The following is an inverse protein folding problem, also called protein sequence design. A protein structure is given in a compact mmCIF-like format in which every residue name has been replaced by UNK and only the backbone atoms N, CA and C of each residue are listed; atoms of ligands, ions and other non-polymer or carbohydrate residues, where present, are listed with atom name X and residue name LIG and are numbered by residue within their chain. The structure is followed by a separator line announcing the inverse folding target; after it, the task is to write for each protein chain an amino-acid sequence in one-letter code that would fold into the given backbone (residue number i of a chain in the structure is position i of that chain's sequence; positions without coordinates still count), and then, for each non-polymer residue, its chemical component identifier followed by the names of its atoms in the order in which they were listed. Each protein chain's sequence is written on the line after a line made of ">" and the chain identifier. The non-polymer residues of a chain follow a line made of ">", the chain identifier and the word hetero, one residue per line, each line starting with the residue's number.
data_IF_135321452689
#
_entry.id   IF_135321452689
#
_cell.length_a   1.000
_cell.length_b   1.000
_cell.length_c   1.000
_cell.angle_alpha   90.00
_cell.angle_beta   90.00
_cell.angle_gamma   90.00
#
_symmetry.space_group_name_H-M   'P 1'
#
loop_
_entity.id
_entity.type
_entity.pdbx_description
1 polymer ?
#
# COMPACT_ATOMS: atom_id res chain seq x y z
N UNK A 1 -8.54 2.14 17.62
CA UNK A 1 -7.82 2.02 16.65
C UNK A 1 -7.41 0.62 15.97
N UNK A 2 -7.82 0.69 14.50
CA UNK A 2 -8.57 -0.57 14.28
C UNK A 2 -7.44 -1.94 14.04
N UNK A 3 -7.70 -3.41 14.70
CA UNK A 3 -7.27 -4.27 14.52
C UNK A 3 -6.67 -4.95 13.34
N UNK A 4 -5.81 -4.26 12.53
CA UNK A 4 -4.96 -4.69 10.80
C UNK A 4 -4.71 -5.80 11.36
N UNK A 5 -3.91 -6.17 12.91
CA UNK A 5 -3.35 -7.81 12.62
C UNK A 5 -4.60 -8.58 13.05
N UNK A 6 -4.53 -9.80 12.44
CA UNK A 6 -5.63 -11.22 12.81
C UNK A 6 -5.17 -11.48 14.11
N UNK A 7 -6.03 -12.11 15.02
CA UNK A 7 -5.92 -12.17 16.07
C UNK A 7 -6.10 -13.69 15.84
N UNK A 8 -6.03 -14.60 15.12
CA UNK A 8 -5.98 -15.82 14.96
C UNK A 8 -4.65 -16.60 14.52
N UNK A 9 -4.25 -15.38 13.33
CA UNK A 9 -2.53 -15.63 12.52
C UNK A 9 -1.69 -14.84 12.72
N UNK A 10 -2.00 -13.36 13.78
CA UNK A 10 -1.21 -12.66 13.93
C UNK A 10 -0.41 -11.99 12.40
N UNK A 11 -1.09 -12.18 11.69
CA UNK A 11 -0.76 -11.13 10.00
C UNK A 11 -1.63 -10.27 10.13
N UNK A 12 -1.14 -9.20 9.20
CA UNK A 12 -1.95 -8.11 8.27
C UNK A 12 -3.24 -8.42 7.75
N UNK A 13 -4.31 -7.82 7.56
CA UNK A 13 -5.08 -8.15 6.87
C UNK A 13 -4.84 -6.95 5.60
N UNK A 14 -5.00 -7.34 4.37
CA UNK A 14 -4.93 -6.53 3.38
C UNK A 14 -5.73 -5.66 3.04
N UNK A 15 -5.06 -4.58 2.91
CA UNK A 15 -6.64 -3.45 2.75
C UNK A 15 -7.45 -3.77 1.49
N UNK A 16 -8.48 -3.53 1.27
CA UNK A 16 -9.53 -3.71 -0.24
C UNK A 16 -9.43 -2.67 -1.01
N UNK A 17 -8.43 -3.42 -2.23
CA UNK A 17 -8.17 -2.37 -3.20
C UNK A 17 -8.95 -1.74 -4.24
N UNK A 18 -10.65 -1.95 -3.92
CA UNK A 18 -11.56 -1.16 -4.33
C UNK A 18 -12.17 -0.40 -3.35
N UNK A 19 -11.58 -0.10 -2.35
CA UNK A 19 -11.68 1.18 -1.24
C UNK A 19 -11.07 2.80 -1.84
N UNK A 20 -9.62 2.54 -2.23
CA UNK A 20 -9.12 3.81 -3.02
C UNK A 20 -9.75 4.84 -3.44
N UNK A 21 -9.94 5.58 -3.40
CA UNK A 21 -10.42 7.21 -4.04
C UNK A 21 -9.42 8.24 -4.44
N UNK A 22 -9.64 8.90 -5.45
CA UNK A 22 -9.13 10.31 -5.46
C UNK A 22 -9.31 11.26 -4.17
N UNK A 23 -7.97 11.64 -3.99
CA UNK A 23 -7.76 12.52 -2.61
C UNK A 23 -7.63 11.41 -1.19
N UNK A 24 -7.54 10.27 -1.21
CA UNK A 24 -6.93 9.81 -0.35
C UNK A 24 -5.29 9.22 -0.28
N UNK A 25 -5.07 9.38 1.04
CA UNK A 25 -3.66 9.87 1.42
C UNK A 25 -3.23 8.25 1.57
N UNK A 26 -1.89 7.55 0.86
CA UNK A 26 -1.89 6.18 0.33
C UNK A 26 -0.03 6.16 0.91
N UNK A 27 0.40 4.80 1.16
CA UNK A 27 2.22 4.14 1.12
C UNK A 27 1.74 3.67 0.01
N UNK A 28 3.23 3.67 -1.07
CA UNK A 28 3.09 2.76 -2.23
C UNK A 28 5.15 2.05 -1.83
N UNK A 29 5.41 0.90 -2.77
CA UNK A 29 6.89 0.67 -2.55
C UNK A 29 6.99 1.23 -3.78
N UNK A 30 8.41 1.94 -3.82
CA UNK A 30 8.89 2.69 -4.60
C UNK A 30 10.74 1.69 -4.81
N UNK A 31 10.40 1.02 -5.94
CA UNK A 31 11.66 0.31 -6.15
C UNK A 31 12.93 1.89 -7.42
N UNK A 32 14.07 2.07 -6.28
CA UNK A 32 15.20 2.81 -7.14
C UNK A 32 16.27 1.92 -7.30
N UNK A 33 16.40 1.26 -8.21
CA UNK A 33 17.55 0.76 -8.95
C UNK A 33 19.07 2.20 -8.61
N UNK A 34 19.96 1.28 -8.47
CA UNK A 34 21.41 2.16 -8.89
C UNK A 34 22.39 1.32 -9.35
N UNK A 35 23.35 1.30 -9.90
CA UNK A 35 24.37 0.42 -10.65
C UNK A 35 24.33 -0.76 -9.98
N UNK A 36 24.85 -0.61 -8.57
CA UNK A 36 25.39 -1.65 -7.78
C UNK A 36 24.64 -1.72 -6.66
N UNK A 37 23.31 -1.05 -6.60
CA UNK A 37 22.41 -1.33 -5.35
C UNK A 37 20.45 -1.36 -5.71
N UNK A 38 20.06 -2.48 -5.21
CA UNK A 38 18.41 -2.18 -4.96
C UNK A 38 18.11 -1.56 -3.73
N UNK A 39 17.26 -0.23 -3.93
CA UNK A 39 16.85 0.01 -2.86
C UNK A 39 15.25 0.41 -3.12
N UNK A 40 14.79 -0.56 -1.78
CA UNK A 40 13.27 -0.49 -1.78
C UNK A 40 12.82 0.72 -0.95
N UNK A 41 12.06 1.44 -0.98
CA UNK A 41 11.65 3.13 -0.02
C UNK A 41 9.98 2.87 0.10
N UNK A 42 9.32 3.06 0.75
CA UNK A 42 8.11 3.31 1.15
C UNK A 42 8.10 4.59 1.32
N UNK A 43 7.20 5.06 -0.02
CA UNK A 43 6.95 6.71 -0.60
C UNK A 43 5.25 7.13 0.31
N UNK A 44 5.13 8.27 0.48
CA UNK A 44 3.57 8.42 1.03
C UNK A 44 3.65 9.50 -0.74
N UNK A 45 1.92 9.54 -0.49
CA UNK A 45 1.40 10.42 -1.71
C UNK A 45 -0.24 10.03 -1.44
N UNK A 46 -0.88 11.19 -2.44
CA UNK A 46 -2.28 11.39 -2.36
C UNK A 46 -2.81 10.87 -4.08
N UNK A 47 -3.77 9.98 -4.10
CA UNK A 47 -4.73 9.73 -5.41
C UNK A 47 -5.28 10.67 -6.03
N UNK A 48 -4.22 11.04 -7.36
CA UNK A 48 -5.18 12.18 -7.70
C UNK A 48 -5.92 11.93 -9.17
N UNK A 49 -5.95 10.51 -9.73
CA UNK A 49 -6.47 10.02 -10.73
C UNK A 49 -6.99 8.34 -10.67
N UNK A 50 -7.91 7.92 -10.59
CA UNK A 50 -8.45 7.28 -10.57
C UNK A 50 -8.47 6.06 -11.97
N UNK A 51 -7.75 4.78 -12.07
CA UNK A 51 -8.00 3.61 -12.81
C UNK A 51 -8.60 2.33 -12.57
N UNK A 52 -8.64 1.67 -13.22
CA UNK A 52 -9.54 -0.08 -12.75
C UNK A 52 -8.41 -0.89 -12.19
N UNK A 53 -7.27 -0.61 -12.94
CA UNK A 53 -6.36 -1.63 -12.42
C UNK A 53 -5.37 -0.96 -11.51
N UNK A 54 -4.81 0.56 -12.08
CA UNK A 54 -3.78 1.18 -10.98
C UNK A 54 -4.17 3.12 -10.93
N UNK A 55 -3.64 3.19 -10.16
CA UNK A 55 -4.08 4.87 -9.58
C UNK A 55 -2.78 6.06 -9.80
N UNK A 56 -2.85 7.04 -10.09
CA UNK A 56 -2.22 7.76 -10.51
C UNK A 56 -1.73 8.63 -8.83
N UNK A 57 -0.71 8.70 -8.69
CA UNK A 57 -0.38 9.07 -7.41
C UNK A 57 0.65 10.18 -7.05
N UNK A 58 0.69 11.03 -6.80
CA UNK A 58 1.20 12.59 -6.44
C UNK A 58 2.20 12.21 -5.05
N UNK A 59 3.31 12.43 -5.09
CA UNK A 59 4.38 12.03 -4.07
C UNK A 59 4.57 13.77 -3.80
N UNK A 60 4.94 13.95 -2.49
CA UNK A 60 6.13 15.15 -1.95
C UNK A 60 7.22 15.40 -3.20
N UNK A 61 6.82 16.69 -3.53
CA UNK A 61 7.52 17.22 -4.75
C UNK A 61 6.68 17.26 -6.01
N UNK A 62 5.60 16.84 -6.18
CA UNK A 62 4.47 17.30 -7.33
C UNK A 62 4.62 16.33 -8.45
N UNK A 63 5.83 15.26 -8.52
CA UNK A 63 6.17 14.26 -9.64
C UNK A 63 4.41 13.17 -8.89
N UNK A 64 3.80 13.04 -10.67
CA UNK A 64 3.09 11.97 -11.09
C UNK A 64 3.68 10.27 -10.26
N UNK A 65 2.79 9.77 -9.93
CA UNK A 65 3.70 8.13 -10.42
C UNK A 65 2.15 6.94 -10.25
N UNK A 66 2.18 6.33 -11.52
CA UNK A 66 0.94 5.42 -11.75
C UNK A 66 1.75 4.17 -11.09
N UNK A 67 0.81 3.50 -9.90
CA UNK A 67 0.98 2.54 -9.25
C UNK A 67 -0.40 1.43 -9.09
N UNK A 68 -0.21 0.25 -9.80
CA UNK A 68 -0.94 -0.49 -8.85
C UNK A 68 -1.87 -0.87 -7.70
N UNK A 69 -3.13 -1.05 -7.87
CA UNK A 69 -3.51 -0.54 -6.88
C UNK A 69 -3.36 -1.74 -5.30
N UNK A 70 -3.22 -2.66 -5.92
CA UNK A 70 -2.66 -4.22 -4.93
C UNK A 70 -1.66 -3.44 -4.06
N UNK A 71 -0.76 -2.59 -5.06
CA UNK A 71 0.57 -2.09 -4.30
C UNK A 71 0.42 -1.32 -3.83
N UNK A 72 -0.54 -0.56 -3.15
CA UNK A 72 -0.62 0.97 -2.16
C UNK A 72 -1.54 0.42 -0.43
N UNK A 73 -1.00 0.91 0.15
CA UNK A 73 -1.67 0.96 1.28
C UNK A 73 -2.65 2.40 2.10
N UNK A 74 -3.31 2.26 2.36
CA UNK A 74 -3.55 3.50 3.24
C UNK A 74 -2.80 4.34 4.20
N UNK A 75 -2.42 5.41 4.37
CA UNK A 75 -2.07 6.37 5.14
C UNK A 75 -2.23 5.68 6.95
N UNK A 76 -1.43 5.24 7.65
CA UNK A 76 -1.45 4.73 8.54
C UNK A 76 -1.70 3.21 8.67
N UNK A 77 -1.96 2.57 8.04
CA UNK A 77 -1.66 1.01 7.76
C UNK A 77 -0.40 0.50 7.92
N UNK A 78 -0.19 -0.70 7.78
CA UNK A 78 0.99 -1.39 7.80
C UNK A 78 2.04 -0.98 6.27
N UNK A 79 2.81 -0.21 6.36
CA UNK A 79 2.92 -0.01 4.66
C UNK A 79 2.97 -1.44 3.66
N UNK A 80 3.55 -1.09 2.69
CA UNK A 80 3.33 -2.38 1.62
C UNK A 80 4.96 -3.38 1.62
N UNK A 81 6.01 -2.91 2.29
CA UNK A 81 7.39 -3.44 3.05
C UNK A 81 6.73 -4.73 3.96
N UNK A 82 5.74 -3.94 5.07
CA UNK A 82 5.12 -4.57 6.27
C UNK A 82 4.52 -5.82 5.61
N UNK A 83 3.29 -5.94 4.18
CA UNK A 83 2.78 -6.79 4.16
C UNK A 83 3.80 -7.98 3.71
N UNK A 84 4.74 -7.17 3.03
CA UNK A 84 5.74 -8.28 1.88
C UNK A 84 6.64 -8.89 3.04
N UNK A 85 7.28 -8.39 4.06
CA UNK A 85 8.30 -8.77 4.95
C UNK A 85 7.51 -10.14 6.17
N UNK A 86 6.41 -9.50 6.73
CA UNK A 86 5.85 -10.48 7.47
C UNK A 86 4.57 -11.10 6.96
N UNK A 87 3.83 -11.21 5.66
CA UNK A 87 2.69 -11.84 5.22
C UNK A 87 1.23 -11.50 5.61
N UNK A 88 0.51 -11.96 4.93
CA UNK A 88 -0.89 -11.56 4.72
C UNK A 88 -1.99 -12.42 5.49
N UNK A 89 -2.93 -12.42 6.51
CA UNK A 89 -3.81 -12.76 6.79
C UNK A 89 -4.60 -13.67 5.43
N UNK A 90 -5.04 -15.06 5.25
CA UNK A 90 -5.72 -15.27 4.52
C UNK A 90 -6.76 -16.46 5.92
N UNK A 91 -7.27 -15.85 7.06
CA UNK A 91 -8.23 -16.78 7.54
C UNK A 91 -9.70 -16.38 7.10
N UNK A 92 -10.17 -17.37 7.19
CA UNK A 92 -11.85 -17.68 6.84
C UNK A 92 -12.66 -16.51 8.00
N UNK A 93 -13.24 -15.78 7.87
CA UNK A 93 -13.73 -14.70 8.92
C UNK A 93 -13.22 -13.35 9.69
N UNK A 94 -11.66 -13.47 9.03
CA UNK A 94 -10.72 -11.77 9.38
C UNK A 94 -11.35 -10.99 8.36
N UNK A 95 -12.87 -10.57 8.18
CA UNK A 95 -13.26 -9.58 7.69
C UNK A 95 -15.03 -9.41 8.43
N UNK A 96 -14.76 -8.87 9.53
CA UNK A 96 -15.34 -8.35 10.71
C UNK A 96 -15.03 -6.93 11.43
#
# INVERSE_FOLDING_TARGET
>A
MSNMRCEQCGRYRLPDPAAFRCGDKVTFKRVIQRARTTQLKAVDGVIVEEGVATVTIRVRGGDRVQVARTGITMQGAPGPLTYELFGVCHCEGGQS
#
